data_IF_290841620815
#
_entry.id   IF_290841620815
#
_cell.length_a   1.000
_cell.length_b   1.000
_cell.length_c   1.000
_cell.angle_alpha   90.00
_cell.angle_beta   90.00
_cell.angle_gamma   90.00
#
_symmetry.space_group_name_H-M   'P 1'
#
loop_
_entity.id
_entity.type
_entity.pdbx_description
1 polymer ?
#
# COMPACT_ATOMS: atom_id res chain seq x y z
N UNK A 1 -5.14 -1.84 -16.03
CA UNK A 1 -4.29 -0.82 -15.69
C UNK A 1 -5.39 0.12 -14.55
N UNK A 2 -7.04 0.10 -14.90
CA UNK A 2 -7.76 0.89 -14.02
C UNK A 2 -8.08 -0.41 -12.94
N UNK A 3 -8.12 -1.52 -13.36
CA UNK A 3 -8.38 -2.86 -12.22
C UNK A 3 -6.93 -2.92 -11.05
N UNK A 4 -5.96 -2.17 -11.79
CA UNK A 4 -4.89 -2.41 -10.96
C UNK A 4 -4.57 -1.26 -9.53
N UNK A 5 -5.21 -0.62 -9.96
CA UNK A 5 -5.51 1.46 -9.25
C UNK A 5 -6.79 0.78 -8.19
N UNK A 6 -7.66 0.46 -8.91
CA UNK A 6 -8.66 0.21 -8.35
C UNK A 6 -8.13 -1.26 -6.76
N UNK A 7 -7.96 -1.97 -7.33
CA UNK A 7 -6.96 -3.01 -6.63
C UNK A 7 -6.26 -1.95 -5.07
N UNK A 8 -6.17 -0.93 -5.53
CA UNK A 8 -5.23 -0.45 -4.07
C UNK A 8 -6.31 0.38 -3.50
N UNK A 9 -7.11 0.55 -3.84
CA UNK A 9 -8.67 1.08 -2.81
C UNK A 9 -8.81 0.64 -1.52
N UNK A 10 -8.47 -0.87 -1.34
CA UNK A 10 -8.83 -1.57 -0.45
C UNK A 10 -9.46 -2.81 -0.84
N UNK A 11 -10.18 -2.61 -1.98
CA UNK A 11 -10.61 -4.19 -2.25
C UNK A 11 -9.81 -5.48 -2.16
N UNK A 12 -8.73 -5.31 -2.86
CA UNK A 12 -7.52 -6.28 -3.02
C UNK A 12 -7.23 -6.98 -1.53
N UNK A 13 -6.99 -5.65 -0.62
CA UNK A 13 -6.90 -6.50 0.73
C UNK A 13 -7.76 -6.50 1.40
N UNK A 14 -8.97 -6.43 1.42
CA UNK A 14 -10.19 -7.24 1.69
C UNK A 14 -10.35 -8.67 1.50
N UNK A 15 -10.10 -9.06 -0.07
CA UNK A 15 -10.20 -9.61 -0.18
C UNK A 15 -9.18 -10.70 0.44
N UNK A 16 -7.80 -10.64 0.42
CA UNK A 16 -6.75 -11.15 0.87
C UNK A 16 -7.40 -11.35 2.36
N UNK A 17 -7.23 -10.40 3.02
CA UNK A 17 -7.83 -10.84 4.44
C UNK A 17 -8.78 -11.88 4.68
N UNK A 18 -9.46 -11.67 3.84
CA UNK A 18 -10.94 -12.95 3.99
C UNK A 18 -10.20 -14.10 3.66
N UNK A 19 -9.44 -14.20 2.63
CA UNK A 19 -8.76 -15.68 2.07
C UNK A 19 -7.64 -16.10 3.83
N UNK A 20 -7.07 -15.28 3.85
CA UNK A 20 -6.43 -15.45 5.18
C UNK A 20 -7.24 -16.33 6.37
N UNK A 21 -8.23 -14.95 6.52
CA UNK A 21 -9.40 -15.51 8.00
C UNK A 21 -9.93 -16.84 7.56
N UNK A 22 -10.12 -17.38 6.21
CA UNK A 22 -10.80 -18.27 6.04
C UNK A 22 -9.91 -19.63 5.98
N UNK A 23 -8.67 -19.74 5.16
CA UNK A 23 -7.98 -20.74 4.65
C UNK A 23 -5.90 -20.63 5.37
N UNK A 24 -6.04 -19.51 6.28
CA UNK A 24 -4.35 -19.09 6.79
C UNK A 24 -4.24 -20.03 8.24
N UNK A 25 -4.93 -20.84 8.85
CA UNK A 25 -4.21 -21.93 9.38
C UNK A 25 -3.99 -20.86 10.69
N UNK A 26 -3.21 -21.41 11.63
CA UNK A 26 -2.84 -20.90 12.73
C UNK A 26 -1.69 -19.75 12.75
N UNK A 27 -1.45 -19.19 11.65
CA UNK A 27 -0.67 -18.14 11.58
C UNK A 27 -1.60 -16.65 11.41
N UNK A 28 -3.06 -17.22 10.81
CA UNK A 28 -3.93 -15.97 10.48
C UNK A 28 -3.88 -14.51 11.37
N UNK A 29 -3.57 -14.83 12.82
CA UNK A 29 -4.28 -13.85 13.57
C UNK A 29 -2.84 -13.20 13.29
N UNK A 30 -1.89 -13.59 14.00
CA UNK A 30 -0.63 -12.88 13.52
C UNK A 30 -0.28 -12.10 12.54
N UNK A 31 -1.13 -12.58 11.22
CA UNK A 31 -0.83 -12.06 10.11
C UNK A 31 -1.81 -10.64 9.73
N UNK A 32 -2.67 -11.21 10.05
CA UNK A 32 -4.67 -10.11 10.15
C UNK A 32 -3.85 -8.97 10.89
N UNK A 33 -3.29 -9.13 12.49
CA UNK A 33 -3.49 -8.46 13.17
C UNK A 33 -2.15 -7.02 12.94
N UNK A 34 -1.38 -7.61 12.60
CA UNK A 34 -0.03 -6.53 11.98
C UNK A 34 -0.28 -6.25 10.93
N UNK A 35 -0.82 -6.72 9.84
CA UNK A 35 -1.44 -5.95 8.53
C UNK A 35 -2.32 -5.09 9.05
N UNK A 36 -3.50 -4.63 9.91
CA UNK A 36 -4.59 -4.03 10.27
C UNK A 36 -3.61 -2.69 11.08
N UNK A 37 -2.46 -3.26 12.18
CA UNK A 37 -1.70 -2.09 13.05
C UNK A 37 -0.89 -1.48 11.94
N UNK A 38 -0.04 -1.97 11.03
CA UNK A 38 0.81 -1.37 9.89
C UNK A 38 0.09 -0.63 9.07
N UNK A 39 -1.17 -1.16 8.83
CA UNK A 39 -2.09 0.15 8.00
C UNK A 39 -2.81 1.48 8.41
N UNK A 40 -3.19 1.21 9.85
CA UNK A 40 -3.65 1.79 10.82
C UNK A 40 -2.21 3.08 11.09
N UNK A 41 -1.03 2.88 11.07
CA UNK A 41 -0.31 3.53 11.56
C UNK A 41 -0.13 4.31 10.43
N UNK A 42 0.37 3.36 8.84
CA UNK A 42 0.53 3.75 7.65
C UNK A 42 -0.38 4.76 7.15
N UNK A 43 -1.89 4.71 7.20
CA UNK A 43 -2.71 5.89 7.37
C UNK A 43 -2.46 7.39 8.17
N UNK A 44 -2.72 6.88 9.28
CA UNK A 44 -2.28 7.94 9.88
C UNK A 44 -1.28 8.50 9.73
N UNK A 45 0.21 8.00 9.71
CA UNK A 45 1.71 8.58 9.59
C UNK A 45 1.61 9.34 7.54
N UNK A 46 1.20 8.66 6.46
CA UNK A 46 0.52 9.36 5.53
C UNK A 46 0.02 11.10 5.53
N UNK A 47 -0.99 10.38 6.18
CA UNK A 47 -2.01 11.63 6.04
C UNK A 47 -1.87 13.41 6.88
N UNK A 48 -0.61 12.29 7.99
CA UNK A 48 0.59 13.60 8.27
C UNK A 48 1.66 14.08 8.12
N UNK A 49 2.00 13.30 6.66
CA UNK A 49 2.91 13.75 6.06
C UNK A 49 2.67 14.83 5.22
N UNK A 50 1.13 14.23 4.13
CA UNK A 50 0.97 14.75 3.43
C UNK A 50 0.40 16.32 3.78
N UNK A 51 -0.45 16.52 4.55
CA UNK A 51 -0.42 17.96 5.33
C UNK A 51 1.02 19.10 5.97
N UNK A 52 1.68 18.28 5.86
CA UNK A 52 3.31 18.90 6.08
C UNK A 52 4.00 19.41 5.05
N UNK A 53 3.97 18.34 4.03
CA UNK A 53 5.14 18.54 2.63
C UNK A 53 4.35 18.59 1.33
N UNK A 54 3.09 19.18 1.46
CA UNK A 54 2.15 19.40 0.19
C UNK A 54 2.75 19.07 -0.85
N UNK A 55 3.51 18.43 -1.33
CA UNK A 55 4.05 17.70 -2.83
C UNK A 55 2.81 18.17 -4.23
N UNK A 56 3.31 18.95 -4.64
CA UNK A 56 1.94 18.87 -6.01
C UNK A 56 1.87 17.71 -6.14
N UNK A 57 1.24 16.93 -6.74
CA UNK A 57 1.07 15.64 -8.14
C UNK A 57 1.83 16.54 -9.02
N UNK A 58 2.27 15.22 -9.47
CA UNK A 58 2.40 15.10 -11.57
C UNK A 58 1.56 15.73 -12.35
N UNK A 59 -0.04 15.59 -12.48
CA UNK A 59 -1.04 15.57 -12.92
C UNK A 59 -1.37 17.06 -12.85
N UNK A 60 -0.75 17.86 -11.87
CA UNK A 60 -1.11 19.07 -11.67
C UNK A 60 -0.13 19.80 -12.22
N UNK A 61 1.20 19.77 -12.90
CA UNK A 61 2.06 20.45 -13.55
C UNK A 61 2.04 19.92 -14.94
N UNK A 62 1.85 18.45 -15.60
CA UNK A 62 2.03 18.22 -16.32
C UNK A 62 0.61 17.05 -17.26
N UNK A 63 0.58 18.14 -18.90
CA UNK A 63 -0.83 17.60 -19.04
C UNK A 63 -1.23 16.24 -19.44
N UNK A 64 0.12 14.90 -18.72
CA UNK A 64 -0.31 13.85 -19.31
C UNK A 64 -0.76 13.28 -17.87
N UNK A 65 -1.67 13.60 -17.88
CA UNK A 65 -2.79 12.52 -17.05
C UNK A 65 -4.13 11.82 -17.43
N UNK A 66 -3.24 10.04 -17.17
CA UNK A 66 -4.01 9.46 -18.00
C UNK A 66 -5.21 8.36 -17.19
N UNK A 67 -5.20 9.38 -15.53
CA UNK A 67 -6.54 8.98 -14.74
C UNK A 67 -7.69 10.20 -15.03
N UNK A 68 -8.38 9.38 -15.26
CA UNK A 68 -9.68 9.83 -15.58
C UNK A 68 -10.30 10.05 -14.13
N UNK A 69 -9.54 9.69 -13.70
CA UNK A 69 -10.24 9.21 -11.52
C UNK A 69 -9.43 10.48 -10.71
N UNK A 70 -10.28 11.52 -10.88
CA UNK A 70 -9.82 12.84 -9.92
C UNK A 70 -8.82 12.48 -8.82
N UNK A 71 -7.79 12.81 -8.39
CA UNK A 71 -7.53 12.07 -7.06
C UNK A 71 -8.38 13.25 -5.91
N UNK A 72 -8.45 12.04 -5.17
CA UNK A 72 -8.84 12.87 -3.41
C UNK A 72 -8.74 13.92 -2.98
N UNK A 73 -6.96 14.20 -3.11
CA UNK A 73 -6.40 15.14 -2.72
C UNK A 73 -5.66 15.68 -3.53
N UNK A 74 -5.08 16.99 -3.28
CA UNK A 74 -3.89 17.50 -4.07
C UNK A 74 -2.30 17.40 -3.94
N UNK A 75 -1.94 16.36 -2.79
CA UNK A 75 -0.60 16.20 -2.06
C UNK A 75 -0.11 14.45 -2.38
N UNK A 76 0.67 14.68 -3.22
CA UNK A 76 1.63 13.73 -3.71
C UNK A 76 2.53 12.66 -3.09
N UNK A 77 2.46 12.65 -1.94
CA UNK A 77 4.17 12.40 -0.94
C UNK A 77 3.44 12.47 0.17
N UNK A 78 4.17 11.22 0.86
CA UNK A 78 4.42 9.94 0.51
C UNK A 78 3.12 9.23 -0.52
N UNK A 79 3.00 8.40 -1.44
CA UNK A 79 2.11 7.73 -1.90
C UNK A 79 1.49 6.53 -0.54
N UNK A 80 -0.07 6.78 -0.37
CA UNK A 80 -0.43 6.33 0.44
C UNK A 80 -0.93 4.79 0.13
N UNK A 81 -1.20 4.67 -1.56
CA UNK A 81 -1.13 3.57 -1.65
C UNK A 81 -0.34 2.44 -1.78
N UNK A 82 1.12 3.12 -1.72
CA UNK A 82 2.14 2.07 -1.58
C UNK A 82 2.31 1.56 -0.34
N UNK A 83 1.83 3.21 0.44
CA UNK A 83 2.06 2.32 2.36
C UNK A 83 1.45 1.55 2.52
N UNK A 84 0.22 1.30 2.50
CA UNK A 84 -0.70 0.30 2.38
C UNK A 84 -0.62 -1.14 1.61
N UNK A 85 -0.53 -1.07 0.57
CA UNK A 85 0.24 -2.26 0.26
C UNK A 85 1.32 -2.89 0.79
N UNK A 86 2.27 -2.34 0.75
CA UNK A 86 3.77 -2.60 1.53
C UNK A 86 3.61 -2.88 3.20
N UNK A 87 2.48 -2.68 3.99
CA UNK A 87 1.88 -2.24 5.08
C UNK A 87 1.23 -4.19 4.98
N UNK A 88 0.20 -4.11 4.42
CA UNK A 88 -0.22 -5.43 4.58
C UNK A 88 0.34 -6.69 4.03
N UNK A 89 1.34 -6.56 2.87
CA UNK A 89 2.26 -7.42 2.26
C UNK A 89 3.67 -8.35 2.70
N UNK A 90 4.23 -7.37 3.76
CA UNK A 90 5.00 -7.05 4.61
C UNK A 90 4.71 -8.99 5.53
N UNK A 91 3.99 -8.25 6.59
CA UNK A 91 3.22 -9.66 7.26
C UNK A 91 2.79 -10.81 6.73
N UNK A 92 2.00 -10.61 5.74
CA UNK A 92 1.26 -11.84 5.05
C UNK A 92 2.50 -12.63 4.40
N UNK A 93 3.65 -11.60 3.49
CA UNK A 93 5.10 -12.17 3.65
C UNK A 93 5.68 -13.43 4.96
N UNK A 94 5.40 -12.87 5.62
CA UNK A 94 6.18 -13.39 7.04
C UNK A 94 5.79 -14.73 7.20
N UNK A 95 4.49 -14.49 7.18
CA UNK A 95 3.33 -15.64 7.95
C UNK A 95 3.02 -16.74 6.85
N UNK A 96 3.28 -16.54 5.77
CA UNK A 96 3.70 -17.26 4.43
C UNK A 96 4.66 -17.11 3.42
N UNK A 97 5.50 -17.37 3.81
CA UNK A 97 6.50 -17.48 3.07
C UNK A 97 6.44 -17.68 1.15
N UNK A 98 5.54 -18.93 1.21
CA UNK A 98 5.66 -19.82 -0.08
C UNK A 98 4.72 -18.36 -1.09
N UNK A 99 3.65 -17.72 -0.36
CA UNK A 99 3.10 -17.17 -0.97
C UNK A 99 3.31 -15.66 -1.53
N UNK A 100 4.50 -15.40 -0.63
CA UNK A 100 4.95 -14.03 -0.71
C UNK A 100 5.57 -13.62 -2.19
N UNK A 101 5.95 -14.31 -3.46
CA UNK A 101 6.28 -14.05 -4.30
C UNK A 101 4.99 -13.00 -4.92
N UNK A 102 3.40 -13.79 -4.95
CA UNK A 102 2.20 -13.54 -4.91
C UNK A 102 2.18 -12.10 -4.71
N UNK A 103 2.20 -11.99 -3.23
CA UNK A 103 1.58 -10.21 -2.43
C UNK A 103 2.75 -9.87 -2.99
N UNK A 104 3.95 -9.93 -3.25
CA UNK A 104 4.79 -8.73 -3.84
C UNK A 104 4.60 -8.27 -4.73
N UNK A 105 4.01 -9.73 -6.06
CA UNK A 105 3.72 -9.21 -7.00
C UNK A 105 2.58 -7.73 -7.34
N UNK A 106 1.74 -8.20 -6.11
CA UNK A 106 0.53 -7.57 -6.71
C UNK A 106 0.69 -6.00 -5.88
N UNK A 107 1.83 -6.07 -4.41
CA UNK A 107 1.82 -4.71 -4.59
C UNK A 107 2.40 -3.78 -5.34
N UNK A 108 3.41 -4.71 -5.79
CA UNK A 108 4.34 -4.42 -6.86
C UNK A 108 3.27 -3.60 -8.04
N UNK A 109 2.67 -3.79 -8.69
CA UNK A 109 1.74 -3.75 -9.81
C UNK A 109 0.83 -2.33 -9.09
N UNK A 110 0.67 -3.01 -7.55
CA UNK A 110 -0.35 -1.85 -7.42
C UNK A 110 0.68 -0.23 -7.35
N UNK A 111 1.86 -0.49 -6.99
CA UNK A 111 2.85 0.67 -6.54
C UNK A 111 3.69 1.02 -8.14
N UNK A 112 3.54 0.29 -9.36
CA UNK A 112 3.42 1.20 -10.70
C UNK A 112 2.96 1.20 -10.53
N UNK A 113 1.36 0.75 -11.39
CA UNK A 113 0.21 1.82 -11.65
C UNK A 113 0.42 3.38 -11.31
N UNK A 114 0.80 3.88 -9.87
CA UNK A 114 0.82 4.90 -9.51
C UNK A 114 1.77 6.07 -10.17
N UNK A 115 2.98 5.27 -10.37
CA UNK A 115 3.70 6.17 -11.64
C UNK A 115 3.14 6.28 -13.05
N UNK A 116 2.65 5.26 -13.50
CA UNK A 116 2.36 5.04 -14.72
C UNK A 116 1.30 5.62 -15.03
N UNK A 117 0.11 5.92 -14.15
CA UNK A 117 -1.01 6.65 -14.46
C UNK A 117 -0.60 8.51 -14.15
N UNK A 118 0.37 8.77 -13.83
CA UNK A 118 0.67 9.90 -13.57
C UNK A 118 0.45 10.72 -12.37
N UNK A 119 -0.25 9.73 -11.17
CA UNK A 119 -0.74 10.34 -9.82
C UNK A 119 0.25 10.58 -8.98
N UNK A 120 1.47 10.06 -8.72
CA UNK A 120 2.65 10.22 -7.87
C UNK A 120 3.95 9.95 -8.57
N UNK A 121 4.66 10.61 -8.16
CA UNK A 121 6.62 10.58 -8.22
C UNK A 121 7.21 9.50 -8.22
N UNK A 122 7.85 8.64 -8.84
CA UNK A 122 8.22 7.50 -8.51
C UNK A 122 8.80 7.34 -7.06
N UNK A 123 9.58 8.37 -6.54
CA UNK A 123 10.61 9.12 -5.03
C UNK A 123 9.04 8.51 -4.33
N UNK A 124 7.76 9.22 -4.56
CA UNK A 124 6.44 9.11 -3.30
C UNK A 124 6.19 7.31 -3.51
N UNK A 125 6.08 6.94 -4.37
CA UNK A 125 6.16 4.94 -4.34
C UNK A 125 7.24 4.54 -3.46
N UNK A 126 8.35 4.81 -4.28
CA UNK A 126 9.93 4.01 -3.23
C UNK A 126 9.88 4.42 -1.65
N UNK A 127 9.59 5.99 -1.78
CA UNK A 127 9.09 6.18 0.08
C UNK A 127 8.18 5.52 0.09
N UNK A 128 7.08 5.67 0.03
CA UNK A 128 5.62 4.74 0.57
C UNK A 128 5.88 3.32 0.46
N UNK A 129 6.44 2.59 -0.49
CA UNK A 129 7.04 1.36 -0.03
C UNK A 129 7.87 0.59 0.93
N UNK A 130 8.39 1.99 1.16
CA UNK A 130 9.72 1.55 2.74
C UNK A 130 8.96 1.75 3.43
N UNK A 131 8.45 2.73 3.61
CA UNK A 131 7.57 2.87 4.99
C UNK A 131 6.66 1.88 4.96
N UNK A 132 6.15 1.60 4.12
CA UNK A 132 4.96 0.26 4.11
C UNK A 132 5.38 -0.61 5.19
N UNK A 133 6.74 -1.39 3.99
CA UNK A 133 6.93 -2.52 4.52
C UNK A 133 8.00 -2.14 5.86
N UNK A 134 8.60 -1.30 6.96
CA UNK A 134 8.99 -0.95 7.77
C UNK A 134 8.09 -1.03 8.65
N UNK A 135 6.42 -0.32 8.43
CA UNK A 135 5.76 -0.85 9.37
C UNK A 135 4.91 -1.84 9.61
N UNK A 136 4.91 -2.56 8.31
CA UNK A 136 4.67 -4.20 8.52
C UNK A 136 5.28 -5.29 9.25
N UNK A 137 6.96 -5.11 8.74
CA UNK A 137 7.97 -5.90 9.52
C UNK A 137 7.73 -5.53 11.07
N UNK A 138 7.89 -4.40 11.12
CA UNK A 138 8.23 -4.00 12.62
C UNK A 138 6.70 -4.33 13.58
N UNK A 139 5.37 -4.31 12.81
CA UNK A 139 4.10 -4.95 13.64
C UNK A 139 3.96 -6.39 13.79
N UNK A 140 4.77 -7.11 12.42
CA UNK A 140 4.37 -8.29 12.75
C UNK A 140 5.86 -8.68 13.71
N UNK A 141 6.81 -8.25 14.07
CA UNK A 141 7.71 -8.77 15.26
C UNK A 141 7.51 -8.05 16.53
N UNK A 142 6.05 -7.08 16.66
CA UNK A 142 5.54 -6.92 17.72
C UNK A 142 4.56 -7.81 18.28
N UNK A 143 3.95 -8.69 17.14
CA UNK A 143 2.70 -9.31 17.79
C UNK A 143 2.69 -11.07 17.38
N UNK A 144 4.04 -11.09 16.52
CA UNK A 144 4.16 -12.67 16.23
C UNK A 144 5.69 -13.53 17.34
#
# INVERSE_FOLDING_TARGET
MICATRGGDGWLWYATGLLVLLFGGDAKWAAIESAALASGAGIALFTWLKRRIRRPRPCSRQAHCWSNIGPPDQFSFPSGHSITAFAVTAPLSASYPELAPGFLFCASSVAASRVLLGMHYLSDVVAGSLIGALLGTAAYCLLA
#
